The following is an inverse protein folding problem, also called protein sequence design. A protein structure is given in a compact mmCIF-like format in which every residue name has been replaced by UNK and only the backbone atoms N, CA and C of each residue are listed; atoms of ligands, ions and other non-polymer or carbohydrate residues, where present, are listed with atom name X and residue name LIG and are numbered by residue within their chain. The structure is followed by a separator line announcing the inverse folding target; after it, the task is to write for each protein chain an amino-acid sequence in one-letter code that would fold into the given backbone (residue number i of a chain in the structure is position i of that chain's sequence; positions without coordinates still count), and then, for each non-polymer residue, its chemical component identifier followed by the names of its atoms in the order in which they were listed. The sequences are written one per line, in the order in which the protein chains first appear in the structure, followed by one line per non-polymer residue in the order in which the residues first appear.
data_IF_477432630393
#
_entry.id   IF_477432630393
#
_cell.length_a   1.000
_cell.length_b   1.000
_cell.length_c   1.000
_cell.angle_alpha   90.00
_cell.angle_beta   90.00
_cell.angle_gamma   90.00
#
_symmetry.space_group_name_H-M   'P 1'
#
loop_
_entity.id
_entity.type
_entity.pdbx_description
1 polymer ?
#
# COMPACT_ATOMS: atom_id res chain seq x y z
N UNK A 1 -10.05 8.17 -11.51
CA UNK A 1 -9.67 7.05 -10.72
C UNK A 1 -8.34 7.91 -9.59
N UNK A 2 -8.91 7.63 -8.73
CA UNK A 2 -7.47 7.70 -7.80
C UNK A 2 -6.12 7.12 -8.26
N UNK A 3 -6.37 5.59 -8.03
CA UNK A 3 -5.28 4.76 -8.42
C UNK A 3 -4.25 4.67 -9.51
N UNK A 4 -4.86 5.43 -10.97
CA UNK A 4 -4.24 5.02 -12.11
C UNK A 4 -2.82 5.58 -11.81
N UNK A 5 -2.76 6.86 -11.60
CA UNK A 5 -1.55 8.31 -12.06
C UNK A 5 -0.46 7.59 -10.99
N UNK A 6 -1.13 7.09 -9.53
CA UNK A 6 -0.05 5.97 -8.68
C UNK A 6 0.41 5.00 -9.79
N UNK A 7 -0.33 4.35 -10.32
CA UNK A 7 0.12 2.98 -10.90
C UNK A 7 1.28 3.82 -12.15
N UNK A 8 0.71 4.39 -12.97
CA UNK A 8 1.67 4.76 -13.90
C UNK A 8 2.90 5.63 -13.91
N UNK A 9 3.14 5.77 -12.53
CA UNK A 9 4.14 6.42 -11.97
C UNK A 9 5.08 5.35 -11.87
N UNK A 10 4.69 4.33 -11.43
CA UNK A 10 5.66 2.76 -11.44
C UNK A 10 6.17 2.03 -12.38
N UNK A 11 7.12 2.98 -13.28
CA UNK A 11 7.63 2.73 -14.58
C UNK A 11 8.26 1.17 -14.56
N UNK A 12 8.20 -0.01 -15.81
CA UNK A 12 8.46 -1.44 -15.61
C UNK A 12 9.98 -1.86 -14.87
N UNK A 13 10.75 -0.96 -15.50
CA UNK A 13 12.24 -1.20 -15.24
C UNK A 13 12.62 -0.40 -13.50
N UNK A 14 11.69 -0.11 -13.10
CA UNK A 14 12.38 0.53 -11.31
C UNK A 14 12.44 -0.61 -10.68
N UNK A 15 13.22 -0.75 -9.67
CA UNK A 15 13.43 -1.77 -8.89
C UNK A 15 12.14 -1.48 -7.85
N UNK A 16 11.66 -2.34 -7.05
CA UNK A 16 10.63 -2.61 -6.34
C UNK A 16 10.23 -0.99 -5.16
N UNK A 17 11.51 -1.05 -3.99
CA UNK A 17 11.27 0.37 -3.67
C UNK A 17 11.31 1.50 -4.52
N UNK A 18 12.20 1.55 -5.88
CA UNK A 18 11.35 2.85 -6.44
C UNK A 18 10.29 2.97 -6.77
N UNK A 19 9.81 1.81 -7.40
CA UNK A 19 7.92 2.07 -7.31
C UNK A 19 6.97 2.17 -6.17
N UNK A 20 7.27 1.26 -5.13
CA UNK A 20 6.64 1.81 -4.02
C UNK A 20 7.27 3.65 -3.93
N UNK A 21 8.26 3.87 -3.73
CA UNK A 21 8.36 5.69 -3.60
C UNK A 21 7.66 6.48 -4.23
N UNK A 22 7.75 6.42 -5.79
CA UNK A 22 6.90 6.44 -6.87
C UNK A 22 5.24 6.56 -6.52
N UNK A 23 5.06 5.28 -5.96
CA UNK A 23 3.64 5.50 -5.99
C UNK A 23 3.27 6.09 -4.51
N UNK A 24 3.83 6.23 -3.76
CA UNK A 24 3.67 6.75 -2.36
C UNK A 24 3.75 8.59 -2.72
N UNK A 25 4.56 8.68 -3.59
CA UNK A 25 4.70 10.62 -3.77
C UNK A 25 3.10 10.92 -4.48
N UNK A 26 2.89 10.25 -5.71
CA UNK A 26 2.20 10.49 -6.29
C UNK A 26 0.74 10.13 -5.31
N UNK A 27 0.43 9.49 -4.91
CA UNK A 27 -0.67 8.86 -3.63
C UNK A 27 -0.72 10.29 -2.61
N UNK A 28 -0.10 10.81 -2.39
CA UNK A 28 0.41 11.57 -1.23
C UNK A 28 -0.09 13.10 -2.12
N UNK A 29 0.40 13.23 -3.26
CA UNK A 29 -0.19 14.29 -3.84
C UNK A 29 -1.29 14.70 -4.12
N UNK A 30 -1.98 13.15 -4.40
CA UNK A 30 -3.69 13.17 -5.13
C UNK A 30 -4.58 13.28 -3.42
N UNK A 31 -3.85 12.79 -2.42
CA UNK A 31 -4.58 12.75 -0.75
C UNK A 31 -4.26 14.57 -0.59
N UNK A 32 -3.74 15.68 -1.54
CA UNK A 32 -3.90 16.66 -0.34
C UNK A 32 -5.15 17.40 -0.01
N UNK A 33 -6.86 17.36 -0.77
CA UNK A 33 -7.69 17.50 -0.65
C UNK A 33 -8.44 16.77 0.44
N UNK A 34 -7.89 16.23 1.06
CA UNK A 34 -8.32 14.69 2.06
C UNK A 34 -8.61 13.78 1.10
N UNK A 35 -8.56 12.43 1.83
CA UNK A 35 -9.40 11.43 1.34
C UNK A 35 -10.21 10.40 2.19
N UNK A 36 -11.11 9.61 1.69
CA UNK A 36 -11.74 8.64 2.22
C UNK A 36 -11.53 7.40 2.73
N UNK A 37 -11.86 6.61 3.35
CA UNK A 37 -11.02 5.67 4.01
C UNK A 37 -11.59 4.48 2.48
N UNK A 38 -12.63 4.68 2.05
CA UNK A 38 -13.02 3.97 0.70
C UNK A 38 -11.83 4.12 -0.38
N UNK A 39 -11.34 5.07 -0.75
CA UNK A 39 -10.30 5.60 -1.64
C UNK A 39 -8.83 5.49 -1.08
N UNK A 40 -9.03 5.27 0.41
CA UNK A 40 -7.68 4.72 1.15
C UNK A 40 -7.37 3.23 1.43
N UNK A 41 -8.53 2.21 1.01
CA UNK A 41 -8.40 0.72 0.82
C UNK A 41 -8.92 0.56 -0.71
N UNK A 42 -8.96 1.76 -1.80
CA UNK A 42 -8.64 1.39 -3.39
C UNK A 42 -6.80 1.57 -3.96
N UNK A 43 -6.29 2.55 -2.85
CA UNK A 43 -4.95 2.72 -2.78
C UNK A 43 -4.45 1.69 -2.56
N UNK A 44 -4.83 1.44 -1.30
CA UNK A 44 -3.66 -0.40 -0.32
C UNK A 44 -4.49 -1.18 -1.55
N UNK A 45 -5.20 -1.65 -2.58
CA UNK A 45 -5.27 -2.62 -3.31
C UNK A 45 -4.12 -2.47 -4.51
N UNK A 46 -4.51 -1.46 -4.64
CA UNK A 46 -3.76 -0.71 -5.69
C UNK A 46 -2.07 -1.20 -5.84
N UNK A 47 -1.69 -0.94 -4.60
CA UNK A 47 -0.69 -0.98 -4.31
C UNK A 47 0.19 -2.59 -3.57
N UNK A 48 -0.69 -3.12 -2.78
CA UNK A 48 -1.07 -4.75 -3.30
C UNK A 48 -0.71 -5.23 -4.66
N UNK A 49 -1.42 -4.99 -5.85
CA UNK A 49 -1.61 -5.60 -6.66
C UNK A 49 0.12 -5.21 -7.24
N UNK A 50 0.92 -4.14 -7.17
CA UNK A 50 2.05 -3.54 -7.90
C UNK A 50 2.55 -4.22 -7.33
N UNK A 51 3.26 -4.32 -5.83
CA UNK A 51 4.11 -5.07 -4.78
C UNK A 51 4.02 -6.73 -5.58
N UNK A 52 2.87 -7.78 -5.35
CA UNK A 52 2.62 -8.75 -6.13
C UNK A 52 3.40 -9.28 -7.70
N UNK A 53 2.69 -8.00 -8.23
CA UNK A 53 3.21 -8.13 -9.87
C UNK A 53 4.81 -7.77 -9.66
N UNK A 54 5.52 -6.56 -9.32
CA UNK A 54 7.02 -6.78 -9.31
C UNK A 54 7.69 -7.70 -8.47
N UNK A 55 7.42 -8.24 -7.18
CA UNK A 55 7.60 -9.56 -6.70
C UNK A 55 7.68 -10.76 -7.69
N UNK A 56 7.24 -11.03 -8.02
CA UNK A 56 6.36 -12.00 -8.89
C UNK A 56 7.72 -12.10 -9.95
N UNK A 57 7.72 -10.99 -10.39
CA UNK A 57 8.62 -11.17 -11.34
C UNK A 57 10.35 -11.26 -10.81
N UNK A 58 10.50 -10.71 -9.72
CA UNK A 58 12.03 -10.87 -9.10
C UNK A 58 12.08 -12.42 -8.39
N UNK A 59 13.26 -12.96 -9.44
CA UNK A 59 12.93 -14.60 -8.52
C UNK A 59 14.25 -15.01 -8.12
N UNK A 60 14.96 -13.55 -7.29
CA UNK A 60 16.39 -13.50 -6.13
C UNK A 60 15.77 -13.50 -5.14
N UNK A 61 14.54 -13.70 -4.46
CA UNK A 61 14.48 -13.19 -3.07
C UNK A 61 13.00 -14.76 -3.04
N UNK A 62 13.54 -14.85 -1.10
CA UNK A 62 12.45 -15.58 -1.01
C UNK A 62 11.33 -15.35 -0.83
N UNK A 63 9.89 -16.46 -0.35
CA UNK A 63 8.45 -15.88 -0.37
C UNK A 63 8.35 -15.61 0.62
N UNK A 64 8.97 -15.61 1.70
CA UNK A 64 9.25 -14.99 3.54
C UNK A 64 9.56 -13.55 2.75
N UNK A 65 10.80 -13.34 2.19
CA UNK A 65 11.10 -11.95 1.83
C UNK A 65 10.53 -11.17 1.32
N UNK A 66 9.91 -11.68 -0.08
CA UNK A 66 8.69 -11.00 -0.08
C UNK A 66 7.76 -10.25 0.08
N UNK A 67 7.13 -11.61 0.90
CA UNK A 67 5.94 -10.78 2.28
C UNK A 67 6.48 -9.94 3.05
N UNK A 68 7.56 -9.75 3.69
CA UNK A 68 7.91 -8.72 4.27
C UNK A 68 8.31 -7.72 3.67
N UNK A 69 8.50 -7.35 2.44
CA UNK A 69 8.83 -6.64 1.69
C UNK A 69 7.33 -5.65 1.50
N UNK A 70 6.60 -6.55 0.91
CA UNK A 70 5.09 -5.56 0.72
C UNK A 70 4.39 -5.29 2.04
N UNK A 71 5.09 -6.00 2.43
CA UNK A 71 4.20 -5.47 4.04
C UNK A 71 4.71 -4.09 4.99
N UNK A 72 6.37 -3.90 4.64
CA UNK A 72 6.70 -2.73 4.62
C UNK A 72 6.22 -1.72 3.74
N UNK A 73 5.71 -1.67 2.69
CA UNK A 73 5.15 -0.91 1.70
C UNK A 73 3.62 -0.44 1.89
N UNK A 74 2.81 -1.48 2.45
CA UNK A 74 1.47 -1.26 3.27
C UNK A 74 1.68 -0.37 4.27
N UNK A 75 2.65 -0.59 5.61
CA UNK A 75 3.25 0.26 6.39
C UNK A 75 3.14 1.80 6.21
N UNK A 76 4.26 1.75 5.06
CA UNK A 76 4.72 2.92 4.29
C UNK A 76 3.90 3.90 4.31
N UNK A 77 2.82 3.10 2.99
CA UNK A 77 1.46 4.08 3.02
C UNK A 77 0.23 4.14 3.87
N UNK A 78 0.15 3.11 4.88
CA UNK A 78 -1.10 3.76 6.38
C UNK A 78 0.23 5.28 6.66
N UNK A 79 1.35 4.87 7.00
CA UNK A 79 1.58 5.94 8.08
C UNK A 79 1.99 7.27 6.79
N UNK A 80 2.30 7.18 5.26
CA UNK A 80 1.64 8.63 4.40
C UNK A 80 0.50 9.45 4.85
N UNK A 81 -0.54 8.18 4.28
CA UNK A 81 -1.67 8.62 3.96
C UNK A 81 -2.95 8.81 5.00
N UNK A 82 -3.06 8.25 6.09
CA UNK A 82 -4.04 8.04 7.21
C UNK A 82 -4.00 8.91 7.72
N UNK A 83 -3.24 10.35 7.89
CA UNK A 83 -3.55 11.47 8.80
C UNK A 83 -4.43 12.09 7.23
N UNK A 84 -4.44 11.83 5.98
CA UNK A 84 -5.07 12.95 5.03
C UNK A 84 -6.89 11.87 5.59
N UNK A 85 -7.00 11.02 5.73
CA UNK A 85 -8.45 9.83 6.00
C UNK A 85 -9.24 10.79 7.02
N UNK A 86 -8.53 11.32 8.25
CA UNK A 86 -9.40 11.97 9.64
C UNK A 86 -9.51 13.66 9.37
N UNK A 87 -10.89 13.84 9.81
CA UNK A 87 -11.37 15.10 9.77
C UNK A 87 -10.12 16.13 11.28
N UNK A 88 -10.09 16.71 11.27
CA UNK A 88 -9.46 17.71 12.39
C UNK A 88 -10.20 18.03 13.11
N UNK A 89 -11.38 17.88 13.51
CA UNK A 89 -12.36 17.39 14.77
C UNK A 89 -11.81 15.97 15.72
N UNK A 90 -11.72 15.18 14.71
CA UNK A 90 -11.34 13.88 15.11
C UNK A 90 -9.51 13.26 15.38
N UNK A 91 -9.16 14.59 15.31
CA UNK A 91 -7.33 14.34 15.55
C UNK A 91 -6.91 13.19 16.99
N UNK A 92 -7.41 14.12 17.96
CA UNK A 92 -7.39 13.60 19.57
C UNK A 92 -7.55 11.93 19.32
N UNK A 93 -8.48 11.32 18.97
CA UNK A 93 -9.00 10.18 19.32
C UNK A 93 -7.94 9.46 18.29
N UNK A 94 -7.89 10.48 16.68
CA UNK A 94 -7.16 9.37 15.91
C UNK A 94 -5.87 8.94 16.48
N UNK A 95 -4.77 9.95 17.26
CA UNK A 95 -3.68 9.92 17.61
C UNK A 95 -3.62 8.52 18.45
N UNK A 96 -4.46 8.21 19.36
CA UNK A 96 -4.45 6.98 20.12
C UNK A 96 -4.91 6.03 19.50
N UNK A 97 -5.97 5.85 18.68
CA UNK A 97 -6.56 4.56 17.84
C UNK A 97 -5.39 4.21 16.43
N UNK A 98 -4.56 5.21 15.81
CA UNK A 98 -3.81 4.95 15.21
C UNK A 98 -2.92 3.99 14.99
N UNK A 99 -2.68 3.73 16.18
CA UNK A 99 -1.26 2.63 16.23
C UNK A 99 -1.88 1.20 16.21
N UNK A 100 -3.32 0.79 16.59
CA UNK A 100 -3.57 -0.33 16.74
C UNK A 100 -4.82 -0.33 15.48
N UNK A 101 -5.60 0.56 14.31
CA UNK A 101 -5.45 0.86 13.00
C UNK A 101 -4.58 0.04 12.03
N UNK A 102 -3.21 0.49 12.35
CA UNK A 102 -1.88 0.58 11.53
C UNK A 102 -1.89 -1.37 11.40
N UNK A 103 -1.78 -1.77 13.04
CA UNK A 103 -1.33 -3.58 13.23
C UNK A 103 -2.98 -3.90 12.65
N UNK A 104 -4.09 -3.63 12.57
CA UNK A 104 -5.19 -3.98 12.06
C UNK A 104 -5.18 -4.13 10.04
N UNK A 105 -4.17 -2.91 9.88
CA UNK A 105 -4.26 -3.23 8.49
C UNK A 105 -2.77 -3.53 7.41
N UNK A 106 -2.26 -3.84 8.66
CA UNK A 106 -0.92 -4.76 8.12
C UNK A 106 -1.37 -6.44 8.74
N UNK A 107 -2.42 -6.80 9.60
CA UNK A 107 -2.89 -7.88 9.64
C UNK A 107 -4.03 -8.49 8.17
N UNK A 108 -4.72 -7.46 7.65
CA UNK A 108 -5.51 -7.30 6.59
C UNK A 108 -4.55 -7.93 5.34
N UNK A 109 -3.66 -6.56 5.21
CA UNK A 109 -2.42 -6.68 3.93
C UNK A 109 -2.13 -8.27 4.26
N UNK A 110 -1.79 -8.81 4.91
CA UNK A 110 -0.79 -9.87 5.52
C UNK A 110 -1.69 -11.29 5.04
N UNK A 111 -3.43 -11.08 5.44
CA UNK A 111 -4.03 -12.25 4.31
C UNK A 111 -4.18 -12.22 3.43
N UNK A 112 -4.10 -10.46 2.72
CA UNK A 112 -4.67 -10.46 1.44
C UNK A 112 -3.33 -10.70 0.48
N UNK A 113 -1.83 -11.04 0.94
CA UNK A 113 -1.10 -10.95 0.40
C UNK A 113 -0.97 -12.83 0.52
N UNK A 114 -1.22 -13.27 1.25
CA UNK A 114 -1.58 -14.59 1.23
C UNK A 114 -2.39 -15.66 0.07
N UNK A 115 -3.72 -14.36 -0.01
CA UNK A 115 -4.28 -14.85 -0.65
C UNK A 115 -4.36 -14.68 -2.16
N UNK A 116 -3.31 -13.52 -2.38
CA UNK A 116 -3.29 -12.95 -3.66
C UNK A 116 -2.01 -14.13 -4.30
N UNK A 117 -1.08 -14.43 -3.39
CA UNK A 117 0.19 -15.28 -3.96
C UNK A 117 -0.36 -16.73 -4.98
N UNK A 118 -1.28 -17.28 -4.41
CA UNK A 118 -1.35 -18.42 -5.22
C UNK A 118 -2.59 -18.32 -6.71
N UNK A 119 -3.05 -17.19 -6.63
CA UNK A 119 -4.19 -16.60 -7.86
C UNK A 119 -3.20 -16.10 -8.80
N UNK A 120 -1.72 -15.56 -8.60
CA UNK A 120 -0.69 -14.65 -9.67
C UNK A 120 0.06 -16.50 -10.25
N UNK A 121 0.49 -17.27 -9.29
CA UNK A 121 0.75 -18.54 -9.40
C UNK A 121 0.59 -19.62 -10.50
N UNK A 122 -0.97 -19.18 -10.60
CA UNK A 122 -1.67 -20.19 -11.30
C UNK A 122 -1.94 -19.28 -12.86
N UNK A 123 -1.87 -18.22 -12.84
CA UNK A 123 -1.85 -17.79 -14.29
C UNK A 123 -0.72 -17.65 -15.07
#
# INVERSE_FOLDING_TARGET
MVTDAPLAAAHPFLDIEHKVGAFLTTAKVKARDGLTWSEFGSLLVALLRLCVETLDATSTISGSEKKAVALAAVAALFDTLSGFCVPLMAWPAWAILRPALRVFVLALASGAIESLLPLVRKS
#
